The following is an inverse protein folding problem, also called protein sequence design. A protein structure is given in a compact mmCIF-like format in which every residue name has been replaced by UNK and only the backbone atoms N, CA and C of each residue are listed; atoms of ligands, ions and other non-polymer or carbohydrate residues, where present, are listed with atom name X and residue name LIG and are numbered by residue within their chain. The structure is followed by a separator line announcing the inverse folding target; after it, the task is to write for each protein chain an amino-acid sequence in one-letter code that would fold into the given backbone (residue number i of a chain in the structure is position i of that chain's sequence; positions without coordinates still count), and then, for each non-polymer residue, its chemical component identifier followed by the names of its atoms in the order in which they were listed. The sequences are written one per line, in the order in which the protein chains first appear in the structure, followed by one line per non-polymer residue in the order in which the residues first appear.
data_IF_034933848004
#
_entry.id   IF_034933848004
#
_cell.length_a   1.000
_cell.length_b   1.000
_cell.length_c   1.000
_cell.angle_alpha   90.00
_cell.angle_beta   90.00
_cell.angle_gamma   90.00
#
_symmetry.space_group_name_H-M   'P 1'
#
loop_
_entity.id
_entity.type
_entity.pdbx_description
1 polymer ?
2 non-polymer ?
3 water ?
#
# COMPACT_ATOMS: atom_id res chain seq x y z
N UNK A 11 -26.87 4.45 -21.01
CA UNK A 11 -26.30 4.19 -19.69
C UNK A 11 -26.02 5.49 -18.91
N UNK A 12 -25.80 5.37 -17.59
CA UNK A 12 -25.52 6.47 -16.66
C UNK A 12 -24.03 6.92 -16.73
N UNK A 13 -23.15 6.05 -17.26
CA UNK A 13 -21.71 6.32 -17.36
C UNK A 13 -21.18 6.17 -18.77
N UNK A 14 -20.15 6.96 -19.12
CA UNK A 14 -19.54 6.98 -20.44
C UNK A 14 -18.01 6.86 -20.35
N UNK A 15 -17.47 5.65 -20.61
CA UNK A 15 -16.02 5.35 -20.59
C UNK A 15 -15.30 6.15 -21.66
N UNK A 16 -14.26 6.88 -21.25
CA UNK A 16 -13.51 7.75 -22.15
C UNK A 16 -12.04 7.31 -22.29
N UNK A 17 -11.51 6.58 -21.28
CA UNK A 17 -10.14 6.07 -21.28
C UNK A 17 -9.97 4.88 -20.34
N UNK A 18 -8.91 4.08 -20.54
CA UNK A 18 -8.57 2.94 -19.70
C UNK A 18 -7.50 3.39 -18.71
N UNK A 19 -7.68 3.04 -17.42
CA UNK A 19 -6.76 3.35 -16.32
C UNK A 19 -5.88 2.13 -16.03
N UNK A 20 -6.48 0.94 -16.06
CA UNK A 20 -5.77 -0.30 -15.77
C UNK A 20 -6.50 -1.55 -16.20
N UNK A 21 -5.73 -2.65 -16.29
CA UNK A 21 -6.21 -3.97 -16.70
C UNK A 21 -5.35 -5.05 -16.00
N UNK A 22 -5.98 -6.14 -15.59
CA UNK A 22 -5.31 -7.25 -14.94
C UNK A 22 -6.23 -8.37 -14.47
N UNK A 23 -5.73 -9.19 -13.53
CA UNK A 23 -6.45 -10.32 -12.93
C UNK A 23 -7.42 -9.81 -11.83
N UNK A 24 -8.36 -8.96 -12.28
CA UNK A 24 -9.44 -8.32 -11.52
C UNK A 24 -10.49 -7.85 -12.53
N UNK A 25 -10.01 -7.48 -13.71
CA UNK A 25 -10.79 -6.95 -14.82
C UNK A 25 -10.18 -5.65 -15.29
N UNK A 26 -11.01 -4.68 -15.66
CA UNK A 26 -10.50 -3.38 -16.12
C UNK A 26 -11.01 -2.22 -15.28
N UNK A 27 -10.22 -1.14 -15.23
CA UNK A 27 -10.56 0.12 -14.56
C UNK A 27 -10.61 1.18 -15.66
N UNK A 28 -11.75 1.88 -15.80
CA UNK A 28 -11.90 2.94 -16.80
C UNK A 28 -12.17 4.30 -16.16
N UNK A 29 -11.69 5.36 -16.82
CA UNK A 29 -11.97 6.75 -16.48
C UNK A 29 -13.25 7.02 -17.26
N UNK A 30 -14.36 7.32 -16.54
CA UNK A 30 -15.66 7.53 -17.17
C UNK A 30 -16.31 8.84 -16.78
N UNK A 31 -17.15 9.34 -17.68
CA UNK A 31 -17.93 10.55 -17.44
C UNK A 31 -19.22 10.12 -16.71
N UNK A 32 -19.50 10.77 -15.57
CA UNK A 32 -20.69 10.53 -14.75
C UNK A 32 -21.72 11.53 -15.24
N UNK A 33 -22.51 11.10 -16.22
CA UNK A 33 -23.52 11.88 -16.93
C UNK A 33 -24.56 12.56 -16.03
N UNK A 34 -25.03 11.84 -15.01
CA UNK A 34 -26.04 12.35 -14.09
C UNK A 34 -25.53 13.36 -13.10
N UNK A 35 -24.21 13.34 -12.81
CA UNK A 35 -23.66 14.25 -11.81
C UNK A 35 -22.74 15.32 -12.40
N UNK A 36 -23.27 16.05 -13.38
CA UNK A 36 -22.61 17.17 -14.01
C UNK A 36 -21.39 16.86 -14.87
N UNK A 37 -21.34 15.62 -15.36
CA UNK A 37 -20.25 15.15 -16.23
C UNK A 37 -18.91 15.04 -15.54
N UNK A 38 -18.91 14.83 -14.21
CA UNK A 38 -17.67 14.67 -13.43
C UNK A 38 -16.98 13.33 -13.83
N UNK A 39 -15.66 13.28 -13.73
CA UNK A 39 -14.96 12.03 -13.99
C UNK A 39 -15.13 11.12 -12.77
N UNK A 40 -15.31 9.83 -13.04
CA UNK A 40 -15.41 8.76 -12.06
C UNK A 40 -14.52 7.59 -12.57
N UNK A 41 -14.15 6.67 -11.68
CA UNK A 41 -13.38 5.51 -12.04
C UNK A 41 -14.29 4.28 -11.92
N UNK A 42 -14.56 3.55 -13.03
CA UNK A 42 -15.41 2.34 -12.98
C UNK A 42 -14.54 1.10 -13.07
N UNK A 43 -14.68 0.23 -12.09
CA UNK A 43 -13.97 -1.03 -12.00
C UNK A 43 -14.98 -2.16 -12.30
N UNK A 44 -14.68 -2.98 -13.31
CA UNK A 44 -15.52 -4.10 -13.72
C UNK A 44 -14.94 -5.43 -13.23
N UNK A 45 -15.76 -6.25 -12.54
CA UNK A 45 -15.38 -7.57 -11.98
C UNK A 45 -16.20 -8.77 -12.51
N UNK A 46 -15.70 -10.02 -12.31
CA UNK A 46 -16.29 -11.29 -12.77
C UNK A 46 -17.34 -11.95 -11.81
N UNK A 47 -17.91 -13.10 -12.23
CA UNK A 47 -18.92 -13.90 -11.52
C UNK A 47 -18.43 -15.33 -11.22
N UNK A 55 -21.42 -14.59 -6.21
CA UNK A 55 -21.07 -15.55 -5.17
C UNK A 55 -21.78 -15.18 -3.84
N UNK A 56 -21.07 -15.21 -2.67
CA UNK A 56 -21.57 -14.88 -1.31
C UNK A 56 -20.52 -14.13 -0.46
N UNK A 57 -19.23 -14.52 -0.60
CA UNK A 57 -18.07 -13.88 0.02
C UNK A 57 -17.91 -12.48 -0.62
N UNK A 58 -18.32 -12.37 -1.90
CA UNK A 58 -18.33 -11.16 -2.73
C UNK A 58 -19.44 -10.22 -2.24
N UNK A 59 -20.65 -10.78 -1.97
CA UNK A 59 -21.83 -10.03 -1.47
C UNK A 59 -21.41 -9.30 -0.19
N UNK A 60 -20.69 -10.03 0.67
CA UNK A 60 -20.16 -9.59 1.95
C UNK A 60 -19.07 -8.53 1.82
N UNK A 61 -18.14 -8.68 0.85
CA UNK A 61 -17.06 -7.72 0.58
C UNK A 61 -17.60 -6.37 0.09
N UNK A 62 -18.68 -6.40 -0.72
CA UNK A 62 -19.36 -5.20 -1.24
C UNK A 62 -20.06 -4.48 -0.08
N UNK A 63 -20.66 -5.25 0.87
CA UNK A 63 -21.34 -4.73 2.05
C UNK A 63 -20.38 -3.98 2.98
N UNK A 64 -19.15 -4.49 3.14
CA UNK A 64 -18.06 -3.89 3.93
C UNK A 64 -17.63 -2.57 3.24
N UNK A 65 -17.53 -2.60 1.89
CA UNK A 65 -17.16 -1.43 1.10
C UNK A 65 -18.20 -0.31 1.28
N UNK A 66 -19.51 -0.62 1.12
CA UNK A 66 -20.59 0.35 1.37
C UNK A 66 -20.55 0.86 2.83
N UNK A 67 -20.30 -0.05 3.81
CA UNK A 67 -20.21 0.34 5.21
C UNK A 67 -19.04 1.29 5.49
N UNK A 68 -17.87 1.06 4.86
CA UNK A 68 -16.68 1.91 5.05
C UNK A 68 -16.91 3.30 4.49
N UNK A 69 -17.66 3.36 3.37
CA UNK A 69 -18.06 4.56 2.67
C UNK A 69 -18.92 5.49 3.55
N UNK A 70 -19.74 4.94 4.49
CA UNK A 70 -20.58 5.75 5.38
C UNK A 70 -19.74 6.69 6.24
N UNK A 71 -18.48 6.32 6.52
CA UNK A 71 -17.55 7.13 7.31
C UNK A 71 -16.93 8.22 6.46
N UNK A 72 -16.96 8.04 5.11
CA UNK A 72 -16.37 8.98 4.13
C UNK A 72 -14.99 9.47 4.60
N UNK A 73 -14.08 8.51 4.99
CA UNK A 73 -12.73 8.84 5.46
C UNK A 73 -11.98 9.61 4.36
N UNK A 74 -11.31 10.76 4.67
CA UNK A 74 -10.66 11.54 3.60
C UNK A 74 -9.49 10.85 2.89
N UNK A 75 -8.92 9.79 3.51
CA UNK A 75 -7.74 9.14 2.95
C UNK A 75 -8.01 7.77 2.30
N UNK A 76 -9.23 7.60 1.78
CA UNK A 76 -9.65 6.45 0.98
C UNK A 76 -10.52 7.03 -0.13
N UNK A 77 -10.50 6.38 -1.27
CA UNK A 77 -11.29 6.80 -2.43
C UNK A 77 -12.80 6.67 -2.09
N UNK A 78 -13.62 7.65 -2.52
CA UNK A 78 -15.07 7.65 -2.27
C UNK A 78 -15.68 6.58 -3.13
N UNK A 79 -16.68 5.88 -2.64
CA UNK A 79 -17.44 4.90 -3.42
C UNK A 79 -18.81 5.54 -3.72
N UNK A 80 -19.05 5.94 -4.98
CA UNK A 80 -20.28 6.63 -5.37
C UNK A 80 -21.45 5.72 -5.72
N UNK A 81 -21.17 4.54 -6.26
CA UNK A 81 -22.21 3.58 -6.66
C UNK A 81 -21.65 2.17 -6.82
N UNK A 82 -22.56 1.18 -6.84
CA UNK A 82 -22.32 -0.25 -7.05
C UNK A 82 -23.42 -0.72 -8.03
N UNK A 83 -23.04 -1.39 -9.14
CA UNK A 83 -23.99 -1.88 -10.13
C UNK A 83 -23.96 -3.39 -10.31
N UNK A 84 -25.13 -3.97 -10.60
CA UNK A 84 -25.35 -5.41 -10.82
C UNK A 84 -25.21 -5.79 -12.30
N UNK A 93 -20.03 -7.81 -14.94
CA UNK A 93 -20.98 -8.32 -13.95
C UNK A 93 -21.15 -7.32 -12.80
N UNK A 94 -20.08 -7.02 -12.05
CA UNK A 94 -20.07 -6.09 -10.92
C UNK A 94 -19.32 -4.80 -11.29
N UNK A 95 -19.97 -3.64 -11.12
CA UNK A 95 -19.36 -2.35 -11.42
C UNK A 95 -19.25 -1.49 -10.17
N UNK A 96 -18.02 -1.10 -9.84
CA UNK A 96 -17.71 -0.27 -8.68
C UNK A 96 -17.40 1.14 -9.17
N UNK A 97 -18.19 2.12 -8.73
CA UNK A 97 -17.99 3.49 -9.18
C UNK A 97 -17.33 4.30 -8.07
N UNK A 98 -16.11 4.77 -8.30
CA UNK A 98 -15.37 5.57 -7.31
C UNK A 98 -15.17 6.98 -7.80
N UNK A 99 -14.82 7.92 -6.88
CA UNK A 99 -14.43 9.28 -7.27
C UNK A 99 -13.15 9.10 -8.09
N UNK A 100 -12.98 9.89 -9.17
CA UNK A 100 -11.77 9.79 -9.98
C UNK A 100 -10.70 10.68 -9.38
N UNK A 101 -9.44 10.21 -9.40
CA UNK A 101 -8.31 11.01 -8.97
C UNK A 101 -7.26 10.90 -10.10
N UNK A 102 -6.68 12.05 -10.48
CA UNK A 102 -5.81 12.25 -11.64
C UNK A 102 -4.54 11.42 -11.68
N UNK A 103 -3.88 11.21 -10.55
CA UNK A 103 -2.63 10.48 -10.58
C UNK A 103 -2.42 9.52 -9.42
N UNK A 104 -1.42 8.63 -9.57
CA UNK A 104 -1.00 7.69 -8.54
C UNK A 104 0.33 8.22 -7.96
N UNK A 105 0.90 7.57 -6.92
CA UNK A 105 2.15 7.99 -6.29
C UNK A 105 3.32 7.78 -7.26
N UNK A 106 3.25 6.73 -8.13
CA UNK A 106 4.26 6.40 -9.13
C UNK A 106 4.50 7.63 -10.05
N UNK A 107 3.44 8.09 -10.74
CA UNK A 107 3.52 9.25 -11.64
C UNK A 107 3.93 10.51 -10.85
N UNK A 108 3.46 10.66 -9.60
CA UNK A 108 3.85 11.80 -8.74
C UNK A 108 5.37 11.80 -8.51
N UNK A 109 5.96 10.64 -8.12
CA UNK A 109 7.38 10.51 -7.86
C UNK A 109 8.24 10.66 -9.13
N UNK A 110 7.68 10.27 -10.29
CA UNK A 110 8.34 10.38 -11.60
C UNK A 110 8.48 11.83 -12.04
N UNK A 111 7.46 12.68 -11.77
CA UNK A 111 7.40 14.09 -12.19
C UNK A 111 8.00 15.10 -11.19
N UNK A 112 8.25 14.70 -9.92
CA UNK A 112 8.77 15.63 -8.91
C UNK A 112 10.20 16.13 -9.27
N UNK A 113 10.45 17.48 -9.24
CA UNK A 113 11.79 18.00 -9.60
C UNK A 113 12.91 17.62 -8.62
N UNK A 114 14.16 17.74 -9.08
CA UNK A 114 15.35 17.46 -8.27
C UNK A 114 15.46 18.53 -7.16
N UNK A 115 16.00 18.23 -5.95
CA UNK A 115 16.61 16.98 -5.50
C UNK A 115 15.62 15.92 -4.99
N UNK A 116 14.33 16.09 -5.25
CA UNK A 116 13.28 15.15 -4.86
C UNK A 116 12.05 15.75 -4.18
N UNK A 117 11.29 14.89 -3.49
CA UNK A 117 10.08 15.27 -2.76
C UNK A 117 10.47 16.11 -1.54
N UNK A 118 9.87 17.30 -1.32
CA UNK A 118 10.22 18.09 -0.13
C UNK A 118 10.03 17.29 1.15
N UNK A 119 10.96 17.46 2.08
CA UNK A 119 11.04 16.78 3.38
C UNK A 119 9.70 16.80 4.15
N UNK A 120 8.95 17.90 4.10
CA UNK A 120 7.67 18.04 4.77
C UNK A 120 6.51 17.49 3.95
N UNK A 121 6.74 17.29 2.62
CA UNK A 121 5.74 16.71 1.73
C UNK A 121 5.73 15.20 1.98
N UNK A 122 6.94 14.62 2.21
CA UNK A 122 7.13 13.20 2.57
C UNK A 122 6.37 12.93 3.87
N UNK A 123 6.63 13.74 4.92
CA UNK A 123 6.00 13.64 6.26
C UNK A 123 4.47 13.70 6.20
N UNK A 124 3.92 14.68 5.45
CA UNK A 124 2.48 14.86 5.31
C UNK A 124 1.79 13.72 4.57
N UNK A 125 2.39 13.24 3.47
CA UNK A 125 1.86 12.15 2.65
C UNK A 125 1.88 10.82 3.40
N UNK A 126 2.91 10.64 4.23
CA UNK A 126 3.10 9.47 5.07
C UNK A 126 2.07 9.44 6.17
N UNK A 127 1.76 10.60 6.78
CA UNK A 127 0.77 10.73 7.85
C UNK A 127 -0.62 10.39 7.30
N UNK A 128 -0.93 10.87 6.09
CA UNK A 128 -2.21 10.62 5.42
C UNK A 128 -2.34 9.16 5.01
N UNK A 129 -1.22 8.57 4.54
CA UNK A 129 -1.13 7.15 4.15
C UNK A 129 -1.50 6.32 5.38
N UNK A 130 -0.89 6.65 6.54
CA UNK A 130 -1.08 5.97 7.81
C UNK A 130 -2.46 6.20 8.42
N UNK A 131 -3.13 7.32 8.09
CA UNK A 131 -4.49 7.60 8.58
C UNK A 131 -5.52 6.75 7.84
N UNK A 132 -5.34 6.63 6.52
CA UNK A 132 -6.20 5.82 5.68
C UNK A 132 -6.05 4.35 6.02
N UNK A 133 -4.79 3.95 6.32
CA UNK A 133 -4.46 2.59 6.69
C UNK A 133 -5.01 2.20 8.07
N UNK A 134 -4.90 3.11 9.05
CA UNK A 134 -5.46 2.92 10.38
C UNK A 134 -6.99 2.82 10.32
N UNK A 135 -7.62 3.66 9.48
CA UNK A 135 -9.08 3.62 9.28
C UNK A 135 -9.51 2.21 8.82
N UNK A 136 -8.85 1.70 7.78
CA UNK A 136 -9.07 0.39 7.20
C UNK A 136 -8.84 -0.71 8.25
N UNK A 137 -7.69 -0.68 8.96
CA UNK A 137 -7.33 -1.68 9.97
C UNK A 137 -8.26 -1.73 11.18
N UNK A 138 -8.75 -0.57 11.62
CA UNK A 138 -9.66 -0.46 12.75
C UNK A 138 -11.05 -0.99 12.39
N UNK A 139 -11.36 -1.06 11.09
CA UNK A 139 -12.60 -1.60 10.53
C UNK A 139 -12.37 -2.99 9.94
N UNK A 140 -11.30 -3.65 10.41
CA UNK A 140 -10.85 -5.01 10.10
C UNK A 140 -10.72 -5.31 8.58
N UNK A 141 -10.28 -4.31 7.81
CA UNK A 141 -9.98 -4.51 6.39
C UNK A 141 -8.45 -4.51 6.30
N UNK A 142 -7.91 -5.53 5.63
CA UNK A 142 -6.48 -5.62 5.35
C UNK A 142 -6.35 -5.30 3.86
N UNK A 143 -5.49 -4.35 3.49
CA UNK A 143 -5.29 -3.98 2.09
C UNK A 143 -4.66 -5.14 1.28
N UNK A 144 -3.50 -5.68 1.72
CA UNK A 144 -2.72 -6.82 1.16
C UNK A 144 -1.93 -6.52 -0.12
N UNK A 145 -2.26 -5.45 -0.85
CA UNK A 145 -1.52 -5.10 -2.06
C UNK A 145 -1.20 -3.61 -2.10
N UNK A 146 -0.64 -3.10 -0.99
CA UNK A 146 -0.28 -1.70 -0.87
C UNK A 146 1.01 -1.43 -1.64
N UNK A 147 0.94 -0.51 -2.60
CA UNK A 147 2.03 -0.13 -3.50
C UNK A 147 1.75 1.28 -4.06
N UNK A 148 2.76 2.02 -4.57
CA UNK A 148 2.51 3.37 -5.13
C UNK A 148 1.46 3.44 -6.23
N UNK A 149 1.27 2.32 -6.96
CA UNK A 149 0.26 2.21 -8.03
C UNK A 149 -1.18 2.33 -7.55
N UNK A 150 -1.47 2.02 -6.27
CA UNK A 150 -2.85 2.15 -5.78
C UNK A 150 -2.95 3.15 -4.61
N UNK A 151 -1.92 4.01 -4.49
CA UNK A 151 -1.90 5.15 -3.58
C UNK A 151 -2.10 6.33 -4.54
N UNK A 152 -3.26 6.99 -4.42
CA UNK A 152 -3.59 8.08 -5.35
C UNK A 152 -3.35 9.45 -4.75
N UNK A 153 -2.82 10.38 -5.57
CA UNK A 153 -2.47 11.75 -5.17
C UNK A 153 -3.43 12.72 -5.84
N UNK A 154 -4.20 13.44 -5.01
CA UNK A 154 -5.24 14.35 -5.47
C UNK A 154 -4.62 15.68 -5.93
N UNK A 155 -5.40 16.48 -6.72
CA UNK A 155 -5.02 17.80 -7.25
C UNK A 155 -4.49 18.73 -6.17
N UNK A 156 -5.02 18.61 -4.93
CA UNK A 156 -4.60 19.40 -3.76
C UNK A 156 -3.52 18.71 -2.90
N UNK A 157 -2.97 17.60 -3.38
CA UNK A 157 -1.92 16.84 -2.69
C UNK A 157 -2.38 15.89 -1.60
N UNK A 158 -3.67 15.51 -1.59
CA UNK A 158 -4.24 14.56 -0.63
C UNK A 158 -4.03 13.09 -1.08
N UNK A 159 -3.67 12.21 -0.13
CA UNK A 159 -3.46 10.78 -0.33
C UNK A 159 -4.79 10.04 -0.21
N UNK A 160 -5.12 9.23 -1.22
CA UNK A 160 -6.34 8.42 -1.18
C UNK A 160 -6.02 6.99 -1.58
N UNK A 161 -6.40 6.06 -0.70
CA UNK A 161 -6.17 4.64 -0.93
C UNK A 161 -7.23 4.06 -1.84
N UNK A 162 -6.80 3.24 -2.80
CA UNK A 162 -7.71 2.54 -3.72
C UNK A 162 -7.33 1.06 -3.73
N UNK A 163 -8.15 0.23 -4.44
CA UNK A 163 -7.97 -1.21 -4.68
C UNK A 163 -7.83 -2.07 -3.40
N UNK A 164 -8.88 -2.08 -2.58
CA UNK A 164 -8.93 -2.82 -1.31
C UNK A 164 -10.35 -3.34 -1.09
N UNK A 165 -10.50 -4.29 -0.16
CA UNK A 165 -11.79 -4.86 0.20
C UNK A 165 -12.35 -5.89 -0.77
N UNK A 166 -11.61 -6.24 -1.80
CA UNK A 166 -12.01 -7.19 -2.83
C UNK A 166 -10.89 -8.22 -3.01
N UNK A 167 -11.22 -9.53 -2.98
CA UNK A 167 -10.26 -10.63 -3.12
C UNK A 167 -10.16 -11.10 -4.58
N UNK A 181 2.70 -9.69 -11.64
CA UNK A 181 2.49 -9.02 -10.37
C UNK A 181 3.80 -8.75 -9.64
N UNK A 182 3.88 -7.57 -8.98
CA UNK A 182 5.02 -7.05 -8.22
C UNK A 182 5.01 -7.58 -6.78
N UNK A 183 6.18 -8.07 -6.32
CA UNK A 183 6.37 -8.60 -4.98
C UNK A 183 7.24 -7.67 -4.14
N UNK A 184 7.58 -6.48 -4.69
CA UNK A 184 8.48 -5.49 -4.08
C UNK A 184 7.99 -4.88 -2.77
N UNK A 185 6.69 -4.97 -2.48
CA UNK A 185 6.11 -4.42 -1.27
C UNK A 185 5.55 -5.50 -0.36
N UNK A 186 5.71 -6.78 -0.75
CA UNK A 186 5.25 -7.93 0.02
C UNK A 186 6.04 -8.11 1.31
N UNK A 187 5.31 -8.36 2.42
CA UNK A 187 5.90 -8.60 3.73
C UNK A 187 6.59 -9.99 3.77
N UNK A 188 7.66 -10.18 4.58
CA UNK A 188 8.31 -11.53 4.66
C UNK A 188 7.38 -12.71 4.95
N UNK A 189 6.40 -12.52 5.87
CA UNK A 189 5.41 -13.54 6.27
C UNK A 189 4.46 -13.94 5.14
N UNK A 190 4.23 -13.05 4.14
CA UNK A 190 3.42 -13.37 2.95
C UNK A 190 4.29 -14.21 2.01
N UNK A 191 5.57 -13.78 1.83
CA UNK A 191 6.56 -14.45 0.97
C UNK A 191 6.82 -15.87 1.44
N UNK A 192 7.00 -16.04 2.76
CA UNK A 192 7.23 -17.32 3.46
C UNK A 192 5.94 -18.15 3.54
N UNK A 193 4.78 -17.51 3.32
CA UNK A 193 3.41 -18.06 3.35
C UNK A 193 3.01 -18.54 4.75
N UNK A 194 3.26 -17.71 5.78
CA UNK A 194 2.92 -18.08 7.16
C UNK A 194 1.69 -17.36 7.72
N UNK A 195 1.74 -16.01 7.83
CA UNK A 195 0.67 -15.20 8.40
C UNK A 195 0.27 -14.05 7.47
N UNK A 196 -0.99 -13.61 7.56
CA UNK A 196 -1.52 -12.57 6.67
C UNK A 196 -2.36 -11.52 7.40
N UNK A 197 -1.98 -11.20 8.66
CA UNK A 197 -2.70 -10.21 9.44
C UNK A 197 -2.39 -8.75 9.01
N UNK A 198 -2.97 -7.75 9.69
CA UNK A 198 -2.78 -6.32 9.39
C UNK A 198 -1.29 -5.86 9.30
N UNK A 199 -0.27 -6.44 10.03
CA UNK A 199 1.12 -5.92 9.88
C UNK A 199 1.70 -5.98 8.47
N UNK A 200 1.14 -6.85 7.63
CA UNK A 200 1.46 -7.05 6.22
C UNK A 200 1.49 -5.66 5.50
N UNK A 201 0.50 -4.80 5.79
CA UNK A 201 0.40 -3.46 5.17
C UNK A 201 1.42 -2.48 5.72
N UNK A 202 1.88 -2.68 6.98
CA UNK A 202 2.86 -1.81 7.60
C UNK A 202 4.24 -2.03 7.01
N UNK A 203 4.54 -3.28 6.56
CA UNK A 203 5.78 -3.59 5.87
C UNK A 203 5.78 -2.83 4.54
N UNK A 204 4.65 -2.90 3.79
CA UNK A 204 4.45 -2.19 2.50
C UNK A 204 4.66 -0.67 2.67
N UNK A 205 4.12 -0.10 3.76
CA UNK A 205 4.25 1.32 4.16
C UNK A 205 5.71 1.72 4.32
N UNK A 206 6.51 0.86 4.96
CA UNK A 206 7.94 1.06 5.14
C UNK A 206 8.68 1.16 3.82
N UNK A 207 8.32 0.27 2.87
CA UNK A 207 8.86 0.21 1.51
C UNK A 207 8.50 1.47 0.77
N UNK A 208 7.28 1.99 0.98
CA UNK A 208 6.78 3.20 0.32
C UNK A 208 7.48 4.45 0.89
N UNK A 209 7.64 4.51 2.22
CA UNK A 209 8.31 5.59 2.96
C UNK A 209 9.72 5.78 2.42
N UNK A 210 10.50 4.67 2.28
CA UNK A 210 11.86 4.64 1.75
C UNK A 210 11.90 5.13 0.31
N UNK A 211 10.94 4.69 -0.51
CA UNK A 211 10.81 5.05 -1.92
C UNK A 211 10.44 6.54 -2.11
N UNK A 212 9.77 7.16 -1.12
CA UNK A 212 9.41 8.58 -1.22
C UNK A 212 10.70 9.43 -1.22
N UNK A 213 11.75 8.98 -0.47
CA UNK A 213 13.06 9.60 -0.41
C UNK A 213 13.89 9.24 -1.66
N UNK A 214 14.06 7.93 -1.92
CA UNK A 214 14.85 7.33 -2.99
C UNK A 214 14.36 7.60 -4.41
N UNK A 215 13.04 7.61 -4.59
CA UNK A 215 12.34 7.73 -5.87
C UNK A 215 12.56 6.50 -6.75
N UNK A 216 12.94 5.39 -6.09
CA UNK A 216 13.16 4.08 -6.68
C UNK A 216 12.80 3.03 -5.62
N UNK A 217 12.18 1.87 -5.99
CA UNK A 217 11.83 0.87 -4.98
C UNK A 217 13.01 0.36 -4.16
N UNK A 218 12.78 0.10 -2.87
CA UNK A 218 13.81 -0.35 -1.93
C UNK A 218 14.27 -1.80 -2.19
N UNK A 219 13.32 -2.74 -2.36
CA UNK A 219 13.59 -4.15 -2.57
C UNK A 219 12.97 -4.60 -3.89
N UNK A 220 13.81 -4.66 -4.91
CA UNK A 220 13.41 -5.00 -6.28
C UNK A 220 13.79 -6.46 -6.65
N UNK A 221 13.08 -7.40 -6.06
CA UNK A 221 13.23 -8.84 -6.28
C UNK A 221 12.45 -9.33 -7.48
N UNK A 222 12.87 -10.46 -8.07
CA UNK A 222 12.27 -11.05 -9.27
C UNK A 222 11.41 -12.30 -9.01
N UNK A 223 11.37 -12.76 -7.75
CA UNK A 223 10.61 -13.92 -7.29
C UNK A 223 10.45 -13.79 -5.79
N UNK A 224 9.61 -14.64 -5.17
CA UNK A 224 9.37 -14.65 -3.72
C UNK A 224 10.66 -14.93 -2.93
N UNK A 225 11.49 -15.89 -3.44
CA UNK A 225 12.79 -16.27 -2.84
C UNK A 225 13.80 -15.15 -3.02
N UNK A 226 13.82 -14.54 -4.21
CA UNK A 226 14.72 -13.42 -4.48
C UNK A 226 14.35 -12.21 -3.61
N UNK A 227 13.05 -11.87 -3.54
CA UNK A 227 12.51 -10.76 -2.75
C UNK A 227 12.92 -10.86 -1.30
N UNK A 228 12.81 -12.07 -0.72
CA UNK A 228 13.16 -12.37 0.66
C UNK A 228 14.66 -12.17 0.88
N UNK A 229 15.46 -12.65 -0.08
CA UNK A 229 16.92 -12.50 -0.09
C UNK A 229 17.35 -11.04 -0.05
N UNK A 230 16.75 -10.22 -0.93
CA UNK A 230 16.98 -8.77 -1.06
C UNK A 230 16.63 -8.04 0.25
N UNK A 231 15.53 -8.46 0.91
CA UNK A 231 15.07 -7.92 2.19
C UNK A 231 16.14 -8.15 3.29
N UNK A 232 16.54 -9.41 3.48
CA UNK A 232 17.49 -9.83 4.51
C UNK A 232 18.93 -9.35 4.25
N UNK A 233 19.28 -8.95 2.99
CA UNK A 233 20.59 -8.34 2.69
C UNK A 233 20.68 -6.96 3.37
N UNK A 234 19.52 -6.34 3.65
CA UNK A 234 19.42 -5.02 4.28
C UNK A 234 19.15 -5.12 5.80
N UNK A 235 18.02 -5.75 6.20
CA UNK A 235 17.61 -5.85 7.62
C UNK A 235 18.41 -6.89 8.39
N UNK A 236 19.11 -7.78 7.69
CA UNK A 236 19.87 -8.86 8.30
C UNK A 236 18.99 -10.05 8.64
N UNK A 237 19.62 -11.14 9.03
CA UNK A 237 18.94 -12.38 9.41
C UNK A 237 18.30 -12.25 10.79
N UNK A 238 16.99 -12.56 10.95
CA UNK A 238 16.39 -12.46 12.30
C UNK A 238 16.78 -13.67 13.16
N UNK A 239 16.51 -13.59 14.46
CA UNK A 239 16.78 -14.70 15.37
C UNK A 239 15.97 -15.92 14.99
N UNK A 240 16.51 -17.13 15.18
CA UNK A 240 15.84 -18.39 14.85
C UNK A 240 14.38 -18.47 15.39
N UNK A 241 14.08 -17.83 16.55
CA UNK A 241 12.75 -17.80 17.17
C UNK A 241 11.83 -16.68 16.59
N UNK A 242 12.34 -15.90 15.63
CA UNK A 242 11.57 -14.87 14.92
C UNK A 242 11.22 -15.40 13.54
N UNK A 243 11.73 -16.60 13.19
CA UNK A 243 11.47 -17.29 11.93
C UNK A 243 10.26 -18.21 12.09
N UNK A 244 9.23 -18.12 11.21
CA UNK A 244 8.02 -18.94 11.39
C UNK A 244 8.21 -20.45 11.25
N UNK A 245 7.59 -21.21 12.14
CA UNK A 245 7.68 -22.68 12.10
C UNK A 245 6.66 -23.22 11.10
N UNK A 246 6.99 -24.39 10.52
CA UNK A 246 6.18 -25.14 9.55
C UNK A 246 6.01 -24.41 8.20
N UNK A 247 6.99 -23.57 7.80
CA UNK A 247 7.02 -22.95 6.47
C UNK A 247 7.98 -23.81 5.64
N UNK A 248 7.91 -23.70 4.31
CA UNK A 248 8.81 -24.46 3.43
C UNK A 248 10.25 -23.93 3.49
N UNK A 249 10.43 -22.59 3.54
CA UNK A 249 11.74 -21.93 3.58
C UNK A 249 12.35 -21.79 4.97
N UNK A 250 13.46 -22.49 5.27
CA UNK A 250 14.08 -22.32 6.59
C UNK A 250 15.01 -21.12 6.62
N UNK A 251 15.38 -20.68 7.83
CA UNK A 251 16.32 -19.59 8.10
C UNK A 251 17.73 -19.88 7.47
N UNK A 252 18.09 -21.18 7.36
CA UNK A 252 19.35 -21.68 6.81
C UNK A 252 19.45 -21.51 5.28
N UNK A 253 18.30 -21.28 4.61
CA UNK A 253 18.27 -21.06 3.15
C UNK A 253 18.81 -19.67 2.78
N UNK A 254 19.11 -18.84 3.80
CA UNK A 254 19.63 -17.49 3.64
C UNK A 254 20.90 -17.28 4.46
N UNK A 255 21.90 -16.60 3.89
CA UNK A 255 23.20 -16.32 4.52
C UNK A 255 23.50 -14.82 4.44
N UNK A 256 22.44 -13.99 4.47
CA UNK A 256 22.48 -12.52 4.37
C UNK A 256 23.01 -11.84 5.66
N UNK A 257 24.04 -12.47 6.24
CA UNK A 257 24.84 -12.14 7.43
C UNK A 257 24.30 -10.97 8.30
N UNK A 258 24.91 -9.77 8.16
CA UNK A 258 24.60 -8.58 8.96
C UNK A 258 23.58 -7.61 8.36
N UNK A 259 22.91 -6.87 9.26
CA UNK A 259 21.98 -5.79 8.96
C UNK A 259 22.82 -4.59 8.56
N UNK A 260 22.60 -4.04 7.36
CA UNK A 260 23.34 -2.88 6.88
C UNK A 260 22.69 -1.58 7.40
N UNK A 261 23.44 -0.47 7.64
CA UNK A 261 22.77 0.77 8.09
C UNK A 261 21.79 1.25 7.02
N UNK A 262 20.59 1.65 7.43
CA UNK A 262 19.53 2.03 6.50
C UNK A 262 19.80 3.38 5.79
N UNK A 263 20.57 4.30 6.43
CA UNK A 263 20.94 5.60 5.84
C UNK A 263 21.76 5.46 4.53
N UNK A 264 22.34 4.26 4.30
CA UNK A 264 23.10 3.92 3.09
C UNK A 264 22.16 3.84 1.88
N UNK A 265 21.02 3.14 2.04
CA UNK A 265 20.00 2.90 1.02
C UNK A 265 18.97 4.02 0.94
N UNK A 266 18.75 4.69 2.06
CA UNK A 266 17.80 5.81 2.17
C UNK A 266 18.62 7.03 2.60
N UNK A 267 19.16 7.77 1.62
CA UNK A 267 19.95 8.97 1.93
C UNK A 267 18.99 10.12 2.22
N UNK A 268 19.38 11.03 3.14
CA UNK A 268 18.66 12.24 3.56
C UNK A 268 17.51 12.00 4.54
N UNK A 269 17.35 10.74 5.05
CA UNK A 269 16.33 10.44 6.06
C UNK A 269 16.83 10.94 7.43
N UNK A 270 15.97 11.63 8.20
CA UNK A 270 16.29 12.13 9.54
C UNK A 270 16.35 10.96 10.55
N UNK A 271 16.77 11.23 11.81
CA UNK A 271 16.88 10.22 12.87
C UNK A 271 15.53 9.63 13.26
N UNK A 272 14.48 10.47 13.29
CA UNK A 272 13.12 10.07 13.65
C UNK A 272 12.48 9.22 12.55
N UNK A 273 12.64 9.66 11.30
CA UNK A 273 12.15 8.95 10.11
C UNK A 273 12.77 7.58 10.01
N UNK A 274 14.07 7.46 10.38
CA UNK A 274 14.86 6.22 10.42
C UNK A 274 14.26 5.26 11.47
N UNK A 275 13.92 5.77 12.68
CA UNK A 275 13.33 4.95 13.75
C UNK A 275 11.98 4.37 13.34
N UNK A 276 11.12 5.19 12.69
CA UNK A 276 9.82 4.79 12.17
C UNK A 276 9.99 3.80 11.02
N UNK A 277 10.93 4.08 10.09
CA UNK A 277 11.23 3.17 8.98
C UNK A 277 11.62 1.77 9.46
N UNK A 278 12.45 1.68 10.51
CA UNK A 278 12.90 0.39 11.04
C UNK A 278 11.78 -0.38 11.73
N UNK A 279 10.90 0.35 12.43
CA UNK A 279 9.74 -0.23 13.11
C UNK A 279 8.70 -0.81 12.11
N UNK A 280 8.62 -0.23 10.89
CA UNK A 280 7.74 -0.73 9.82
C UNK A 280 8.40 -1.94 9.19
N UNK A 281 9.74 -1.87 8.98
CA UNK A 281 10.52 -2.93 8.36
C UNK A 281 11.13 -3.92 9.37
N UNK A 282 10.32 -4.34 10.35
CA UNK A 282 10.66 -5.35 11.35
C UNK A 282 10.20 -6.70 10.77
N UNK A 283 11.08 -7.71 10.79
CA UNK A 283 10.80 -9.05 10.25
C UNK A 283 9.60 -9.72 10.92
N UNK A 284 9.59 -9.76 12.27
CA UNK A 284 8.52 -10.39 13.05
C UNK A 284 7.28 -9.48 13.02
N UNK A 285 6.16 -9.95 12.39
CA UNK A 285 4.94 -9.12 12.32
C UNK A 285 4.34 -8.75 13.66
N UNK A 286 4.55 -9.60 14.70
CA UNK A 286 4.07 -9.34 16.05
C UNK A 286 4.82 -8.18 16.73
N UNK A 287 6.07 -7.93 16.29
CA UNK A 287 6.91 -6.85 16.83
C UNK A 287 6.83 -5.57 15.97
N UNK A 288 6.26 -5.67 14.76
CA UNK A 288 6.09 -4.55 13.84
C UNK A 288 5.08 -3.53 14.39
N UNK A 289 5.41 -2.23 14.25
CA UNK A 289 4.56 -1.11 14.65
C UNK A 289 3.24 -1.18 13.86
N UNK A 290 2.15 -0.81 14.52
CA UNK A 290 0.82 -0.73 13.93
C UNK A 290 0.67 0.68 13.35
N UNK A 291 -0.33 0.87 12.47
CA UNK A 291 -0.65 2.16 11.84
C UNK A 291 -1.05 3.19 12.90
N UNK A 292 -1.73 2.74 13.96
CA UNK A 292 -2.19 3.53 15.08
C UNK A 292 -1.03 4.11 15.92
N UNK A 293 -0.01 3.30 16.25
CA UNK A 293 1.16 3.76 17.01
C UNK A 293 2.06 4.61 16.13
N UNK A 294 2.11 4.28 14.81
CA UNK A 294 2.88 5.05 13.84
C UNK A 294 2.34 6.50 13.78
N UNK A 295 1.00 6.68 13.89
CA UNK A 295 0.36 7.99 13.92
C UNK A 295 0.84 8.86 15.12
N UNK A 296 1.27 8.21 16.23
CA UNK A 296 1.76 8.87 17.46
C UNK A 296 3.29 9.00 17.54
N UNK A 297 4.03 8.46 16.55
CA UNK A 297 5.49 8.47 16.51
C UNK A 297 6.06 9.91 16.52
N UNK A 298 7.19 10.18 17.24
CA UNK A 298 7.77 11.54 17.26
C UNK A 298 8.06 12.17 15.89
N UNK A 299 8.21 11.35 14.83
CA UNK A 299 8.45 11.80 13.45
C UNK A 299 7.34 12.76 12.96
N UNK A 300 6.11 12.60 13.50
CA UNK A 300 4.96 13.44 13.11
C UNK A 300 4.69 14.62 14.06
N UNK A 301 5.53 14.82 15.11
CA UNK A 301 5.41 15.95 16.05
C UNK A 301 5.63 17.29 15.35
X LIG B 1 -0.36 3.29 -16.89
X LIG B 1 -7.91 6.34 -10.32
X LIG B 1 -0.77 2.11 -17.71
X LIG B 1 -8.72 4.46 -9.26
X LIG B 1 -9.67 5.30 -8.56
X LIG B 1 -9.64 6.66 -8.86
X LIG B 1 -1.15 4.52 -17.18
X LIG B 1 -3.75 5.34 -11.59
X LIG B 1 -5.01 5.58 -11.06
X LIG B 1 -7.48 2.31 -9.56
X LIG B 1 -9.64 2.23 -8.52
X LIG B 1 -4.06 7.18 -13.06
X LIG B 1 -8.63 2.98 -9.11
X LIG B 1 -3.24 6.14 -12.61
X LIG B 1 -8.40 0.17 -8.78
X LIG B 1 -7.39 0.93 -9.39
X LIG B 1 -9.51 0.88 -8.36
X LIG B 1 -5.76 6.64 -11.59
X LIG B 1 -6.86 -1.22 -9.34
X LIG B 1 -0.50 5.81 -15.18
X LIG B 1 -2.52 4.53 -15.13
X LIG B 1 -0.49 5.74 -16.70
X LIG B 1 -2.52 4.44 -16.64
X LIG B 1 -6.07 -2.46 -9.53
X LIG B 1 -4.22 1.16 -10.10
X LIG B 1 -5.77 0.74 -12.05
X LIG B 1 -1.88 5.88 -13.20
X LIG B 1 -5.26 0.25 -10.70
X LIG B 1 -5.27 7.43 -12.57
X LIG B 1 -8.77 7.20 -9.73
X LIG B 1 -8.03 -1.17 -8.77
X LIG B 1 -7.85 5.01 -10.12
X LIG B 1 -6.39 0.01 -9.76
X LIG B 1 -1.87 5.78 -14.67
X LIG B 1 -7.05 6.94 -11.21
X LIG B 1 -10.49 0.19 -7.72
X LIG B 1 -10.50 4.87 -7.57
X LIG B 1 0.67 3.51 -17.15
X LIG B 1 -0.30 2.99 -15.84
X LIG B 1 -1.38 2.38 -18.58
X LIG B 1 0.11 1.59 -18.10
X LIG B 1 -1.32 1.37 -17.14
X LIG B 1 -10.28 7.38 -8.36
X LIG B 1 -3.16 4.53 -11.18
X LIG B 1 -5.35 4.92 -10.28
X LIG B 1 -6.63 2.83 -10.01
X LIG B 1 -10.59 2.66 -8.21
X LIG B 1 -3.73 7.84 -13.86
X LIG B 1 -0.05 6.76 -14.90
X LIG B 1 0.17 5.06 -14.76
X LIG B 1 -3.56 4.55 -14.81
X LIG B 1 -2.14 3.62 -14.66
X LIG B 1 -1.00 6.60 -17.13
X LIG B 1 0.53 5.80 -17.09
X LIG B 1 -3.10 5.25 -17.09
X LIG B 1 -3.01 3.54 -17.00
X LIG B 1 -5.84 -2.63 -10.59
X LIG B 1 -5.14 -2.45 -8.97
X LIG B 1 -6.63 -3.34 -9.20
X LIG B 1 -4.54 2.20 -10.05
X LIG B 1 -3.30 1.18 -10.69
X LIG B 1 -3.93 0.86 -9.09
X LIG B 1 -4.96 0.83 -12.78
X LIG B 1 -6.23 1.72 -11.99
X LIG B 1 -6.50 0.07 -12.49
X LIG B 1 -1.25 6.71 -12.92
X LIG B 1 -1.44 5.02 -12.72
X LIG B 1 -4.76 -0.70 -10.89
X LIG B 1 -7.46 7.74 -11.68
#
# INVERSE_FOLDING_TARGET
MEKDGLCRADQQYECVAEIGEGAYGKVFKARDLKNGGRFVALKRVRVQTGEEGMPLSTIREVAVLRHLETFEHPNVVRLFDVCTVSRTDRETKLTLVFEHVDQDLTTYLDKVPEPGVPTETIKDMMFQLLRGLDFLHSHRVVHRDLKPQNILVTSSGQIKLADFGLARIYSFQMALTSVVVTLWYRAPEVLLQSSYATPVDLWSVGCIFAEMFRRKPLFRGSSDVDQLGKILDVIGLPGEEDWPRDVALPRQAFHSKSAQPIEKFVTDIDELGKDLLLKCLTFNPAKRISAYSALSHPYFQHHHHHH
6ZV C1 C2 C3 C4 C5 C6 N2 C10 C C17 C21 C12 C16 C11 C19 C18 C20 C8 C23 C31 C35 C32 C34 C25 C27 C28 C14 C26 N N1 N24 N3 N22 N30 N7 F29 F15 H69 H77 H78 H79 H76 H42 H41 H68 H39 H40 H38 H44 H43 H65 H66 H71 H72 H74 H73 H51 H52 H53 H57 H58 H59 H62 H60 H61 H63 H64 H67 H70
#
